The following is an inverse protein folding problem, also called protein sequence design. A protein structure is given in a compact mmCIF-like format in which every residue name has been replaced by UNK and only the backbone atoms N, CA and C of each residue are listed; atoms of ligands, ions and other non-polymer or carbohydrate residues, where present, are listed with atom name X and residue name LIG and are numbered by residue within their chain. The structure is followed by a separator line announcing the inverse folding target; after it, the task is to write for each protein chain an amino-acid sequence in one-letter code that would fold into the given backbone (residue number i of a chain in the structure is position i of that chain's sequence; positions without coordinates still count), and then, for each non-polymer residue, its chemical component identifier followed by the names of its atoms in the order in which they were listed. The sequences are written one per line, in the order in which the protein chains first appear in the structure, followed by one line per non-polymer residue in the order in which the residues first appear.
data_IF_976514394526
#
_entry.id   IF_976514394526
#
_cell.length_a   1.000
_cell.length_b   1.000
_cell.length_c   1.000
_cell.angle_alpha   90.00
_cell.angle_beta   90.00
_cell.angle_gamma   90.00
#
_symmetry.space_group_name_H-M   'P 1'
#
loop_
_entity.id
_entity.type
_entity.pdbx_description
1 polymer ?
#
# COMPACT_ATOMS: atom_id res chain seq x y z
N UNK A 1 -3.01 -5.12 -18.03
CA UNK A 1 -2.76 -4.81 -16.67
C UNK A 1 -3.22 -3.45 -16.44
N UNK A 2 -4.23 -2.90 -15.91
CA UNK A 2 -4.24 -1.79 -15.71
C UNK A 2 -3.96 -1.27 -14.26
N UNK A 3 -3.01 -0.42 -14.13
CA UNK A 3 -2.10 -0.01 -13.30
C UNK A 3 -3.77 1.09 -12.44
N UNK A 4 -3.28 0.34 -10.83
CA UNK A 4 -4.49 1.22 -10.12
C UNK A 4 -4.01 2.30 -9.67
N UNK A 5 -4.73 3.25 -10.39
CA UNK A 5 -4.48 4.80 -10.12
C UNK A 5 -4.62 5.21 -8.18
N UNK A 6 -5.54 4.36 -7.76
CA UNK A 6 -5.49 5.09 -6.01
C UNK A 6 -3.82 4.46 -6.01
N UNK A 7 -3.19 3.61 -5.99
CA UNK A 7 -2.03 3.32 -5.30
C UNK A 7 -1.00 3.07 -5.90
N UNK A 8 -1.25 4.05 -7.25
CA UNK A 8 0.06 3.91 -8.52
C UNK A 8 0.45 2.70 -8.43
N UNK A 9 -0.14 1.42 -8.56
CA UNK A 9 0.61 0.08 -8.83
C UNK A 9 1.87 -0.39 -7.09
N UNK A 10 1.82 0.55 -6.05
CA UNK A 10 2.04 -0.02 -5.02
C UNK A 10 1.72 -1.01 -4.29
N UNK A 11 0.39 -0.65 -4.39
CA UNK A 11 -0.40 -1.52 -3.87
C UNK A 11 -0.96 -1.00 -2.65
N UNK A 12 -0.33 0.11 -1.76
CA UNK A 12 -0.89 0.27 -0.36
C UNK A 12 -1.42 2.13 -0.56
N UNK A 13 -2.15 2.56 0.70
CA UNK A 13 -2.64 4.22 0.39
C UNK A 13 -2.50 4.58 1.63
N UNK A 14 -2.25 5.90 1.48
CA UNK A 14 -2.03 6.74 2.93
C UNK A 14 -3.24 6.31 4.05
N UNK A 15 -3.34 5.90 5.03
CA UNK A 15 -3.86 5.68 6.13
C UNK A 15 -5.28 7.38 6.70
N UNK A 16 -4.20 8.32 6.55
CA UNK A 16 -4.77 9.68 6.51
C UNK A 16 -5.21 10.02 5.54
N UNK A 17 -4.82 9.70 3.80
CA UNK A 17 -5.43 10.45 2.60
C UNK A 17 -5.60 9.08 1.73
N UNK A 18 -6.72 7.78 2.39
CA UNK A 18 -6.89 7.21 1.79
C UNK A 18 -6.90 6.83 0.23
N UNK A 19 -6.84 7.96 -0.21
CA UNK A 19 -7.56 8.03 -2.09
C UNK A 19 -6.03 8.38 -2.89
N UNK A 20 -4.94 8.60 -1.63
CA UNK A 20 -3.44 8.88 -2.04
C UNK A 20 -2.66 7.77 -2.11
N UNK A 21 -1.35 7.42 -3.05
CA UNK A 21 -0.51 5.97 -2.94
C UNK A 21 -0.28 6.43 -1.72
N UNK A 22 0.82 5.61 -0.86
CA UNK A 22 1.18 5.45 0.38
C UNK A 22 2.89 5.87 -0.01
N UNK A 23 2.97 5.20 -1.11
CA UNK A 23 4.96 5.34 -1.82
C UNK A 23 4.73 5.57 -3.50
N UNK A 24 5.39 6.50 -3.78
CA UNK A 24 5.96 6.71 -4.86
C UNK A 24 6.12 8.48 -5.42
N UNK A 25 6.36 8.38 -6.29
CA UNK A 25 6.75 10.08 -6.89
C UNK A 25 5.51 10.45 -6.60
N UNK A 26 4.60 10.21 -6.50
CA UNK A 26 3.10 11.14 -6.44
C UNK A 26 2.15 10.69 -4.65
N UNK A 27 2.82 10.20 -4.03
CA UNK A 27 2.88 9.75 -3.29
C UNK A 27 1.92 10.78 -2.85
N UNK A 28 1.12 10.78 -1.02
CA UNK A 28 0.69 11.89 -0.37
C UNK A 28 1.98 12.42 0.25
N UNK A 29 3.02 11.79 1.03
CA UNK A 29 4.35 13.18 1.63
C UNK A 29 3.60 13.13 2.99
N UNK A 30 2.91 12.66 3.49
CA UNK A 30 2.09 13.26 5.03
C UNK A 30 2.92 12.73 6.06
N UNK A 31 3.47 11.65 5.92
CA UNK A 31 4.53 10.65 6.79
C UNK A 31 3.15 9.87 7.39
N UNK A 32 2.12 10.00 7.45
CA UNK A 32 1.13 9.07 7.97
C UNK A 32 1.76 7.17 7.54
N UNK A 33 0.92 6.38 8.31
CA UNK A 33 1.56 5.10 8.20
C UNK A 33 0.42 4.31 6.46
N UNK A 34 0.97 3.64 6.02
CA UNK A 34 0.53 2.78 4.68
C UNK A 34 -0.60 1.83 5.11
N UNK A 35 -1.69 1.70 4.52
CA UNK A 35 -2.69 0.69 4.55
C UNK A 35 -2.49 0.06 3.63
N UNK A 36 -3.25 -1.29 3.17
CA UNK A 36 -3.68 -2.08 2.24
C UNK A 36 -4.57 -1.17 0.92
N UNK A 37 -4.30 -1.09 -0.42
CA UNK A 37 -5.35 -0.16 -1.62
C UNK A 37 -6.12 -1.03 -1.02
N UNK A 38 -7.30 -0.70 -1.17
CA UNK A 38 -8.89 -1.27 -0.76
C UNK A 38 -9.81 -1.83 -1.86
N UNK A 39 -8.98 -1.32 -3.40
CA UNK A 39 -9.75 -1.48 -4.21
C UNK A 39 -8.72 -2.78 -5.25
N UNK A 40 -7.36 -2.69 -5.13
CA UNK A 40 -6.82 -3.96 -5.85
C UNK A 40 -5.70 -4.64 -4.90
N UNK A 41 -5.77 -4.57 -3.33
CA UNK A 41 -5.14 -5.16 -2.63
C UNK A 41 -6.22 -5.10 -1.26
N UNK A 42 -7.20 -5.62 -1.27
CA UNK A 42 -7.98 -6.16 0.10
C UNK A 42 -7.28 -6.95 0.73
N UNK A 43 -7.10 -6.88 1.93
CA UNK A 43 -7.33 -8.23 2.64
C UNK A 43 -8.14 -8.34 3.66
N UNK A 44 -8.97 -9.43 3.56
CA UNK A 44 -10.07 -9.56 4.46
C UNK A 44 -9.45 -11.09 5.58
N UNK A 45 -8.36 -10.80 5.72
CA UNK A 45 -8.03 -11.90 6.98
C UNK A 45 -7.89 -13.14 6.58
N UNK A 46 -8.30 -13.54 4.97
CA UNK A 46 -8.09 -15.19 5.20
C UNK A 46 -6.68 -15.05 3.50
N UNK A 47 -6.76 -13.67 2.69
CA UNK A 47 -5.60 -13.70 2.00
C UNK A 47 -4.95 -12.24 2.76
N UNK A 48 -3.26 -12.11 3.44
CA UNK A 48 -2.66 -11.30 3.98
C UNK A 48 -2.81 -10.27 2.50
N UNK A 49 -2.38 -8.78 2.81
CA UNK A 49 -2.29 -7.95 1.76
C UNK A 49 -0.49 -8.48 0.95
N UNK A 50 -0.70 -8.24 0.17
CA UNK A 50 0.59 -7.96 -0.86
C UNK A 50 1.35 -7.01 -0.46
N UNK A 51 2.72 -7.34 0.14
CA UNK A 51 3.46 -6.17 0.38
C UNK A 51 4.47 -5.41 -0.58
N UNK A 52 4.73 -4.29 0.21
CA UNK A 52 5.44 -3.51 -1.08
C UNK A 52 6.67 -4.29 -1.78
N UNK A 53 7.24 -4.18 -3.07
CA UNK A 53 8.32 -4.99 -3.61
C UNK A 53 9.88 -4.43 -3.06
N UNK A 54 10.61 -5.45 -2.29
CA UNK A 54 11.49 -5.03 -1.49
C UNK A 54 11.52 -5.18 0.09
N UNK A 55 10.36 -5.44 0.48
CA UNK A 55 9.74 -5.71 1.87
C UNK A 55 10.54 -7.01 2.74
N UNK A 56 11.36 -6.68 3.04
CA UNK A 56 11.67 -8.41 4.02
C UNK A 56 11.18 -8.03 5.42
N UNK A 57 10.78 -9.13 6.06
CA UNK A 57 10.14 -9.07 7.39
C UNK A 57 11.43 -9.42 7.70
N UNK A 58 12.04 -8.17 8.77
CA UNK A 58 12.90 -8.38 9.36
C UNK A 58 12.83 -10.02 10.67
N UNK A 59 13.58 -10.62 10.36
CA UNK A 59 13.88 -11.95 11.42
C UNK A 59 13.93 -11.83 12.38
N UNK A 60 13.91 -10.56 13.21
CA UNK A 60 14.39 -9.95 14.52
C UNK A 60 13.24 -10.39 15.36
N UNK A 61 13.39 -12.22 15.98
CA UNK A 61 12.78 -12.13 16.94
C UNK A 61 12.57 -11.94 18.45
#
# INVERSE_FOLDING_TARGET
MTTCMRCLGCRWVCEAHPHMAWEGDYACGCGAPGMPCPLCNASDGVDPPKMPPGFVEDESA
#
